data_IF_520849972285
#
_entry.id   IF_520849972285
#
_cell.length_a   1.000
_cell.length_b   1.000
_cell.length_c   1.000
_cell.angle_alpha   90.00
_cell.angle_beta   90.00
_cell.angle_gamma   90.00
#
_symmetry.space_group_name_H-M   'P 1'
#
loop_
_entity.id
_entity.type
_entity.pdbx_description
1 polymer ?
#
# COMPACT_ATOMS: atom_id res chain seq x y z
N UNK A 1 -13.68 -27.56 3.14
CA UNK A 1 -14.50 -29.11 3.56
C UNK A 1 -15.61 -29.67 2.51
N UNK A 2 -15.17 -30.55 2.87
CA UNK A 2 -15.94 -31.43 1.43
C UNK A 2 -16.81 -31.76 2.23
N UNK A 3 -18.17 -31.06 2.07
CA UNK A 3 -19.73 -31.89 2.61
C UNK A 3 -20.35 -33.05 1.42
N UNK A 4 -20.25 -34.34 1.54
CA UNK A 4 -21.11 -34.95 0.68
C UNK A 4 -22.62 -35.29 1.03
N UNK A 5 -23.30 -34.59 0.20
CA UNK A 5 -24.88 -34.51 0.58
C UNK A 5 -25.42 -35.74 0.26
N UNK A 6 -26.08 -36.16 1.09
CA UNK A 6 -26.82 -37.63 1.17
C UNK A 6 -28.33 -37.18 0.44
N UNK A 7 -28.66 -38.24 -0.01
CA UNK A 7 -30.74 -37.75 -0.60
C UNK A 7 -31.26 -38.02 0.47
N UNK A 8 -32.47 -37.29 0.45
CA UNK A 8 -33.73 -37.33 1.34
C UNK A 8 -34.47 -38.12 1.37
N UNK A 9 -34.75 -38.68 -0.09
CA UNK A 9 -35.75 -39.15 -0.40
C UNK A 9 -36.90 -38.63 -0.54
N UNK A 10 -36.65 -37.37 -0.99
CA UNK A 10 -38.27 -36.09 -1.36
C UNK A 10 -37.80 -35.33 -2.48
N UNK A 11 -38.17 -35.73 -3.37
CA UNK A 11 -38.29 -35.01 -4.59
C UNK A 11 -37.54 -33.73 -5.06
N UNK A 12 -38.68 -32.67 -4.00
CA UNK A 12 -38.36 -31.38 -4.27
C UNK A 12 -37.17 -31.39 -3.35
N UNK A 13 -35.95 -31.82 -2.73
CA UNK A 13 -35.44 -31.67 -1.65
C UNK A 13 -34.03 -31.91 -2.30
N UNK A 14 -34.02 -33.50 -3.20
CA UNK A 14 -33.08 -34.01 -3.94
C UNK A 14 -32.62 -33.03 -5.22
N UNK A 15 -33.52 -32.26 -5.46
CA UNK A 15 -33.74 -31.31 -6.67
C UNK A 15 -32.92 -29.84 -6.45
N UNK A 16 -33.09 -29.00 -4.83
CA UNK A 16 -32.96 -28.30 -4.11
C UNK A 16 -31.15 -28.69 -3.96
N UNK A 17 -30.68 -29.56 -3.61
CA UNK A 17 -29.73 -30.15 -2.98
C UNK A 17 -28.90 -30.33 -4.08
N UNK A 18 -28.98 -31.37 -5.31
CA UNK A 18 -28.22 -30.81 -6.44
C UNK A 18 -28.38 -29.46 -7.11
N UNK A 19 -28.92 -28.69 -6.80
CA UNK A 19 -28.72 -26.88 -7.18
C UNK A 19 -27.95 -26.81 -6.85
N UNK A 20 -27.51 -26.72 -5.53
CA UNK A 20 -26.74 -26.39 -4.44
C UNK A 20 -25.33 -26.93 -4.72
N UNK A 21 -25.32 -28.15 -4.97
CA UNK A 21 -24.10 -28.48 -5.80
C UNK A 21 -23.67 -28.43 -6.87
N UNK A 22 -24.36 -28.20 -7.66
CA UNK A 22 -23.74 -27.66 -9.25
C UNK A 22 -23.46 -26.01 -8.63
N UNK A 23 -24.26 -25.41 -8.27
CA UNK A 23 -23.60 -23.99 -8.27
C UNK A 23 -22.56 -23.53 -6.74
N UNK A 24 -22.24 -24.60 -5.68
CA UNK A 24 -20.90 -24.92 -5.00
C UNK A 24 -19.66 -25.11 -6.26
N UNK A 25 -19.98 -26.20 -7.33
CA UNK A 25 -19.17 -26.69 -8.11
C UNK A 25 -18.44 -25.25 -8.97
N UNK A 26 -19.87 -24.47 -9.36
CA UNK A 26 -20.06 -23.52 -10.47
C UNK A 26 -18.25 -22.22 -10.17
N UNK A 27 -19.09 -22.02 -8.42
CA UNK A 27 -18.32 -21.23 -7.66
C UNK A 27 -16.94 -21.38 -7.32
N UNK A 28 -16.51 -22.91 -7.34
CA UNK A 28 -15.63 -23.20 -6.99
C UNK A 28 -14.55 -23.38 -8.23
N UNK A 29 -15.24 -23.60 -9.34
CA UNK A 29 -14.12 -23.27 -10.78
C UNK A 29 -13.92 -22.17 -10.86
N UNK A 30 -15.03 -21.18 -10.61
CA UNK A 30 -14.72 -19.75 -10.88
C UNK A 30 -13.58 -18.94 -10.12
N UNK A 31 -13.36 -19.34 -8.80
CA UNK A 31 -12.53 -18.79 -7.84
C UNK A 31 -11.39 -19.47 -8.03
N UNK A 32 -10.94 -20.73 -8.70
CA UNK A 32 -9.80 -21.17 -9.59
C UNK A 32 -9.73 -20.61 -10.80
N UNK A 33 -10.34 -20.50 -11.51
CA UNK A 33 -10.10 -19.78 -12.73
C UNK A 33 -9.68 -17.88 -12.52
N UNK A 34 -10.19 -17.15 -11.30
CA UNK A 34 -9.69 -16.12 -10.94
C UNK A 34 -8.52 -16.36 -10.40
N UNK A 35 -7.82 -17.33 -9.26
CA UNK A 35 -6.87 -17.22 -8.79
C UNK A 35 -5.92 -17.88 -9.58
N UNK A 36 -6.18 -18.02 -10.49
CA UNK A 36 -4.87 -18.73 -12.01
C UNK A 36 -4.93 -17.49 -12.88
N UNK A 37 -5.95 -16.58 -13.13
CA UNK A 37 -5.81 -15.38 -13.75
C UNK A 37 -4.85 -14.62 -12.76
N UNK A 38 -4.87 -14.21 -11.48
CA UNK A 38 -3.95 -13.55 -10.81
C UNK A 38 -2.55 -13.72 -10.83
N UNK A 39 -2.77 -14.93 -10.71
CA UNK A 39 -1.31 -16.14 -10.74
C UNK A 39 -0.56 -15.72 -11.47
N UNK A 40 -0.85 -15.47 -13.19
CA UNK A 40 -0.67 -15.65 -13.94
C UNK A 40 -0.06 -14.22 -14.63
N UNK A 41 -1.14 -13.26 -13.72
CA UNK A 41 -1.03 -11.65 -14.40
C UNK A 41 0.49 -11.44 -13.30
N UNK A 42 0.76 -11.96 -12.10
CA UNK A 42 1.36 -11.77 -11.29
C UNK A 42 3.42 -12.51 -11.55
N UNK A 43 2.68 -13.34 -12.16
CA UNK A 43 4.08 -14.09 -13.15
C UNK A 43 4.74 -12.67 -14.36
N UNK A 44 3.91 -12.51 -14.83
CA UNK A 44 3.69 -11.56 -16.09
C UNK A 44 4.84 -10.30 -15.54
N UNK A 45 4.00 -9.76 -14.66
CA UNK A 45 4.54 -8.39 -13.71
C UNK A 45 6.37 -8.52 -13.34
N UNK A 46 6.54 -9.83 -12.81
CA UNK A 46 7.24 -9.77 -12.26
C UNK A 46 8.56 -9.94 -13.33
N UNK A 47 8.02 -10.93 -14.35
CA UNK A 47 9.25 -10.93 -15.29
C UNK A 47 9.13 -9.80 -16.17
N UNK A 48 8.61 -8.81 -16.89
CA UNK A 48 8.79 -7.77 -17.08
C UNK A 48 9.32 -6.30 -16.36
N UNK A 49 9.26 -6.97 -15.01
CA UNK A 49 9.92 -6.43 -13.82
C UNK A 49 11.44 -6.57 -13.76
N UNK A 50 11.94 -7.69 -14.11
CA UNK A 50 12.81 -8.53 -14.26
C UNK A 50 13.80 -7.86 -15.85
N UNK A 51 13.03 -7.59 -16.74
CA UNK A 51 13.59 -7.77 -17.76
C UNK A 51 13.68 -6.24 -17.99
N UNK A 52 13.15 -5.02 -17.41
CA UNK A 52 13.23 -3.38 -17.42
C UNK A 52 14.73 -3.07 -16.41
N UNK A 53 14.59 -4.15 -14.88
CA UNK A 53 15.75 -3.62 -14.74
C UNK A 53 17.20 -3.65 -15.07
N UNK A 54 17.48 -4.90 -16.35
CA UNK A 54 18.84 -4.55 -16.73
C UNK A 54 19.30 -3.59 -18.01
N UNK A 55 18.27 -2.95 -19.03
CA UNK A 55 18.27 -1.66 -19.25
C UNK A 55 18.95 -0.75 -18.21
N UNK A 56 18.07 -0.69 -17.14
CA UNK A 56 18.07 0.57 -16.36
C UNK A 56 19.28 0.64 -15.55
N UNK A 57 19.99 -0.80 -15.17
CA UNK A 57 21.50 -0.76 -14.87
C UNK A 57 22.44 -0.51 -15.48
N UNK A 58 22.27 -0.96 -17.38
CA UNK A 58 22.97 -0.81 -17.99
C UNK A 58 23.09 1.33 -18.33
N UNK A 59 21.94 1.82 -18.18
CA UNK A 59 21.87 3.01 -18.25
C UNK A 59 22.32 4.28 -17.04
N UNK A 60 22.23 3.60 -15.91
CA UNK A 60 22.95 3.84 -14.82
C UNK A 60 24.45 4.11 -14.60
N UNK A 61 24.97 2.65 -15.14
CA UNK A 61 26.21 2.80 -15.53
C UNK A 61 26.92 3.92 -16.37
N UNK A 62 26.32 3.91 -17.34
CA UNK A 62 27.00 4.70 -18.42
C UNK A 62 26.61 6.13 -17.82
N UNK A 63 25.61 6.74 -17.17
CA UNK A 63 25.38 7.96 -16.78
C UNK A 63 26.53 8.21 -15.68
N UNK A 64 26.90 6.76 -14.28
CA UNK A 64 28.17 7.34 -13.29
C UNK A 64 29.40 7.18 -14.48
N UNK A 65 29.53 6.54 -15.52
CA UNK A 65 30.81 6.85 -16.24
C UNK A 65 31.11 8.03 -16.90
N UNK A 66 29.62 9.26 -17.62
CA UNK A 66 29.84 10.00 -17.81
C UNK A 66 30.37 10.84 -16.74
N UNK A 67 30.11 11.06 -15.58
CA UNK A 67 30.09 11.77 -14.53
C UNK A 67 31.99 12.07 -14.15
N UNK A 68 32.66 10.50 -15.03
CA UNK A 68 34.04 10.53 -14.53
C UNK A 68 34.62 11.32 -15.51
N UNK A 69 34.07 11.55 -16.81
CA UNK A 69 34.35 12.50 -17.88
C UNK A 69 34.60 14.18 -17.37
N UNK A 70 34.99 15.23 -17.91
CA UNK A 70 34.82 16.33 -18.06
C UNK A 70 33.13 17.35 -18.69
N UNK A 71 32.72 17.17 -17.73
CA UNK A 71 31.03 17.96 -18.65
C UNK A 71 31.18 19.41 -18.69
N UNK A 72 30.30 19.89 -19.41
CA UNK A 72 30.18 20.91 -19.54
C UNK A 72 28.60 21.08 -18.55
N UNK A 73 28.03 22.25 -18.14
CA UNK A 73 27.44 22.05 -16.86
C UNK A 73 25.82 21.93 -17.32
N UNK A 74 25.58 21.99 -18.83
CA UNK A 74 24.52 21.76 -19.34
C UNK A 74 24.10 20.05 -19.93
N UNK A 75 25.35 19.55 -19.53
CA UNK A 75 25.63 18.18 -19.79
C UNK A 75 25.31 16.97 -18.45
N UNK A 76 26.23 18.07 -17.71
CA UNK A 76 25.84 18.01 -16.01
C UNK A 76 24.24 18.01 -15.60
N UNK A 77 24.06 18.86 -16.11
CA UNK A 77 22.68 18.99 -15.41
C UNK A 77 21.57 18.09 -16.43
N UNK A 78 21.91 17.57 -17.39
CA UNK A 78 21.32 16.21 -18.19
C UNK A 78 21.83 15.07 -17.92
N UNK A 79 22.63 14.89 -17.21
CA UNK A 79 23.05 13.65 -16.67
C UNK A 79 22.15 13.55 -15.47
N UNK A 80 22.12 14.27 -14.57
CA UNK A 80 21.70 14.55 -13.22
C UNK A 80 19.82 14.34 -13.31
N UNK A 81 19.07 14.84 -14.43
CA UNK A 81 18.11 14.32 -14.98
C UNK A 81 18.44 12.93 -15.04
N UNK A 82 18.86 12.23 -16.11
CA UNK A 82 19.01 11.00 -16.92
C UNK A 82 19.05 9.88 -15.15
N UNK A 83 19.79 10.18 -14.12
CA UNK A 83 20.23 9.52 -12.98
C UNK A 83 19.19 9.25 -11.76
N UNK A 84 18.31 10.78 -11.80
CA UNK A 84 17.43 11.07 -11.32
C UNK A 84 16.15 9.93 -11.80
N UNK A 85 16.11 9.90 -13.48
CA UNK A 85 14.62 9.53 -14.12
C UNK A 85 15.59 7.42 -13.48
N UNK A 86 16.19 7.11 -13.80
CA UNK A 86 16.67 6.09 -13.59
C UNK A 86 16.54 5.51 -12.27
N UNK A 87 16.51 6.28 -11.15
CA UNK A 87 16.53 5.84 -9.80
C UNK A 87 15.12 5.18 -9.30
N UNK A 88 14.34 6.33 -10.13
CA UNK A 88 12.96 6.79 -10.05
C UNK A 88 12.37 5.33 -10.53
N UNK A 89 12.47 5.16 -11.99
CA UNK A 89 12.60 4.15 -12.47
C UNK A 89 12.79 2.81 -11.72
N UNK A 90 13.87 2.42 -11.27
CA UNK A 90 14.08 1.49 -10.41
C UNK A 90 13.61 1.32 -9.29
N UNK A 91 12.91 2.17 -8.51
CA UNK A 91 12.21 2.26 -6.84
C UNK A 91 10.53 1.72 -7.68
N UNK A 92 10.69 1.88 -8.76
CA UNK A 92 9.08 2.00 -9.30
C UNK A 92 8.88 0.19 -9.61
N UNK A 93 10.46 -0.27 -11.01
CA UNK A 93 10.22 -1.83 -10.52
C UNK A 93 10.50 -2.63 -9.06
N UNK A 94 11.16 -1.95 -8.40
CA UNK A 94 10.99 -2.70 -7.22
C UNK A 94 9.54 -2.91 -6.43
N UNK A 95 9.07 -1.72 -6.32
CA UNK A 95 7.91 -1.93 -6.11
C UNK A 95 6.32 -2.62 -6.87
N UNK A 96 6.95 -3.02 -7.80
CA UNK A 96 6.07 -3.97 -8.59
C UNK A 96 6.36 -4.98 -8.17
N UNK A 97 7.66 -5.29 -8.27
CA UNK A 97 7.77 -6.94 -7.92
C UNK A 97 7.71 -6.81 -6.30
N UNK A 98 7.68 -6.28 -5.49
CA UNK A 98 7.28 -6.51 -3.93
C UNK A 98 5.81 -6.74 -3.83
N UNK A 99 4.84 -6.25 -4.81
CA UNK A 99 3.36 -6.18 -4.74
C UNK A 99 3.11 -7.93 -5.35
N UNK A 100 4.01 -8.20 -6.47
CA UNK A 100 3.68 -9.48 -7.20
C UNK A 100 4.06 -10.57 -5.90
N UNK A 101 5.61 -10.30 -5.28
CA UNK A 101 5.72 -11.18 -4.40
C UNK A 101 5.21 -11.01 -3.00
N UNK A 102 4.36 -10.06 -3.10
CA UNK A 102 4.14 -10.02 -1.54
C UNK A 102 2.93 -11.53 -0.78
N UNK A 103 2.32 -12.08 -1.89
CA UNK A 103 1.49 -12.75 -2.15
C UNK A 103 2.42 -14.33 -1.47
N UNK A 104 3.31 -14.34 -2.29
CA UNK A 104 4.66 -15.88 -2.31
C UNK A 104 6.12 -15.99 -1.49
N UNK A 105 6.08 -14.90 -1.01
CA UNK A 105 7.20 -14.99 -0.61
C UNK A 105 7.39 -14.27 0.80
N UNK A 106 6.08 -13.58 1.66
CA UNK A 106 5.94 -13.25 3.03
C UNK A 106 4.81 -14.21 3.29
N UNK A 107 4.24 -15.29 3.95
CA UNK A 107 3.42 -15.59 4.59
C UNK A 107 2.73 -14.94 5.41
N UNK A 108 1.43 -14.39 5.24
CA UNK A 108 0.94 -13.54 5.82
C UNK A 108 1.00 -14.17 7.34
N UNK A 109 1.41 -13.96 8.33
CA UNK A 109 2.25 -14.54 9.71
C UNK A 109 1.40 -13.08 10.81
N UNK A 110 0.15 -13.60 10.98
CA UNK A 110 -0.27 -12.89 12.21
C UNK A 110 0.19 -13.93 13.84
N UNK A 111 0.63 -12.64 14.28
CA UNK A 111 0.92 -13.19 15.72
C UNK A 111 0.22 -12.40 16.96
N UNK A 112 0.27 -12.64 17.65
CA UNK A 112 0.22 -11.39 19.03
C UNK A 112 1.43 -10.55 19.20
N UNK A 113 0.91 -9.42 18.81
CA UNK A 113 1.64 -8.35 18.27
C UNK A 113 1.38 -7.24 19.50
N UNK A 114 2.33 -6.93 20.30
CA UNK A 114 2.02 -5.43 21.26
C UNK A 114 2.09 -4.24 20.83
N UNK A 115 0.46 -3.47 20.98
CA UNK A 115 0.08 -2.92 20.26
C UNK A 115 1.82 -1.37 20.23
N UNK A 116 2.13 -1.02 21.57
CA UNK A 116 2.50 -0.11 22.21
C UNK A 116 3.53 -0.21 21.47
N UNK A 117 4.10 -1.21 21.05
CA UNK A 117 5.84 -1.91 20.06
C UNK A 117 5.51 -1.46 18.87
N UNK A 118 4.57 -2.21 18.44
CA UNK A 118 4.06 -1.78 16.65
C UNK A 118 4.10 -0.31 16.50
N UNK A 119 3.37 0.56 17.44
CA UNK A 119 3.13 2.20 17.18
C UNK A 119 4.81 3.03 17.75
N UNK A 120 5.43 2.60 18.20
CA UNK A 120 6.60 3.05 18.33
C UNK A 120 7.43 2.68 17.39
N UNK A 121 7.30 1.85 16.49
CA UNK A 121 8.29 1.42 15.37
C UNK A 121 7.48 2.44 14.21
N UNK A 122 6.66 2.44 14.03
CA UNK A 122 5.46 3.26 12.63
C UNK A 122 6.26 5.05 13.47
N UNK A 123 5.74 5.30 14.71
CA UNK A 123 6.55 6.40 14.79
C UNK A 123 7.77 6.51 14.77
N UNK A 124 8.86 6.10 14.93
CA UNK A 124 10.14 6.20 15.09
C UNK A 124 10.58 6.42 13.42
N UNK A 125 9.88 5.59 12.39
CA UNK A 125 10.27 5.97 10.91
C UNK A 125 9.72 7.08 10.23
N UNK A 126 8.55 7.77 10.75
CA UNK A 126 7.51 8.69 10.71
C UNK A 126 8.27 10.21 11.48
N UNK A 127 9.09 10.36 12.24
CA UNK A 127 9.55 11.01 12.81
C UNK A 127 11.03 11.85 12.01
N UNK A 128 12.14 10.18 11.54
CA UNK A 128 13.14 10.37 10.51
C UNK A 128 12.51 10.83 9.52
N UNK A 129 11.21 10.58 8.28
CA UNK A 129 10.86 11.30 7.37
C UNK A 129 10.75 12.87 7.89
N UNK A 130 9.69 13.26 9.10
CA UNK A 130 9.25 14.41 9.41
C UNK A 130 10.49 15.54 9.34
N UNK A 131 12.06 14.76 9.88
CA UNK A 131 13.01 15.55 9.94
C UNK A 131 13.41 16.30 8.97
N UNK A 132 13.36 15.23 7.85
CA UNK A 132 14.12 15.33 6.56
C UNK A 132 13.68 16.86 5.27
N UNK A 133 12.17 16.52 5.48
CA UNK A 133 11.38 17.37 5.58
C UNK A 133 10.82 19.26 5.91
N UNK A 134 11.44 18.50 7.35
CA UNK A 134 11.38 20.15 8.57
C UNK A 134 9.75 20.27 8.37
N UNK A 135 9.24 18.84 8.67
CA UNK A 135 7.80 19.25 9.25
C UNK A 135 7.06 18.48 10.79
N UNK A 136 6.33 18.58 11.25
CA UNK A 136 5.95 18.37 12.93
C UNK A 136 5.36 16.90 12.88
N UNK A 137 5.70 16.10 13.52
CA UNK A 137 4.58 15.16 13.45
C UNK A 137 3.60 15.60 15.15
N UNK A 138 2.33 15.61 15.30
CA UNK A 138 1.58 15.48 16.50
C UNK A 138 1.07 14.14 16.45
N UNK A 139 1.38 13.42 17.77
CA UNK A 139 0.82 11.89 17.61
C UNK A 139 0.05 12.52 19.10
N UNK A 140 -0.92 11.43 18.68
CA UNK A 140 -1.72 11.03 19.87
C UNK A 140 -2.35 9.97 20.21
N UNK A 141 -2.55 9.16 21.13
CA UNK A 141 -2.70 8.02 22.10
C UNK A 141 -3.76 7.58 22.70
N UNK A 142 -5.09 7.03 22.48
CA UNK A 142 -5.86 6.80 23.43
C UNK A 142 -6.59 5.62 23.31
N UNK A 143 -5.62 4.46 23.48
CA UNK A 143 -5.71 2.89 23.33
C UNK A 143 -5.49 2.15 24.50
N UNK A 144 -6.54 1.43 24.96
CA UNK A 144 -6.01 0.55 26.70
C UNK A 144 -5.65 -0.78 25.86
N UNK A 145 -5.47 -1.17 24.78
CA UNK A 145 -5.95 -2.86 24.32
C UNK A 145 -4.00 -2.69 24.15
N UNK A 146 -3.55 -4.16 24.66
CA UNK A 146 -2.21 -4.37 24.47
C UNK A 146 -1.77 -5.04 23.59
N UNK A 147 -2.35 -5.85 23.37
CA UNK A 147 -2.42 -6.79 21.91
C UNK A 147 -3.39 -6.79 20.97
N UNK A 148 -2.64 -6.92 19.86
CA UNK A 148 -3.24 -7.15 18.18
C UNK A 148 -3.06 -8.53 17.61
N UNK A 149 -3.82 -9.08 16.83
CA UNK A 149 -3.60 -10.21 16.27
C UNK A 149 -2.85 -9.82 14.57
N UNK A 150 -1.56 -9.58 14.32
CA UNK A 150 -1.21 -9.41 13.39
C UNK A 150 0.22 -9.60 12.48
N UNK A 151 0.36 -9.09 11.10
CA UNK A 151 1.50 -9.65 10.84
C UNK A 151 2.60 -7.65 10.93
N UNK A 152 3.00 -7.62 11.87
CA UNK A 152 3.63 -6.80 12.17
C UNK A 152 4.54 -5.83 11.32
N UNK A 153 5.69 -6.53 10.43
CA UNK A 153 6.51 -5.85 9.39
C UNK A 153 5.92 -5.67 8.16
N UNK A 154 4.04 -6.31 8.05
CA UNK A 154 3.11 -6.01 6.61
C UNK A 154 2.68 -4.55 7.01
N UNK A 155 1.98 -4.27 8.59
CA UNK A 155 1.53 -3.25 9.05
C UNK A 155 2.59 -1.86 9.13
N UNK A 156 3.48 -2.26 9.46
CA UNK A 156 4.54 -1.24 9.35
C UNK A 156 4.69 -0.85 8.19
N UNK A 157 4.71 -1.46 7.38
CA UNK A 157 5.00 -1.05 5.52
C UNK A 157 3.44 -0.51 5.00
N UNK A 158 2.21 -0.87 5.22
CA UNK A 158 1.07 -0.23 5.20
C UNK A 158 0.99 1.23 6.02
N UNK A 159 1.53 1.14 7.15
CA UNK A 159 1.58 2.75 7.74
C UNK A 159 2.36 3.50 7.22
N UNK A 160 3.73 2.91 6.78
CA UNK A 160 5.44 4.01 6.54
C UNK A 160 4.25 4.50 4.56
N UNK A 161 3.58 3.99 3.79
CA UNK A 161 3.00 4.47 2.43
C UNK A 161 2.11 5.34 3.31
N UNK A 162 1.49 4.87 3.80
CA UNK A 162 0.31 6.23 4.10
C UNK A 162 1.12 7.63 5.04
N UNK A 163 2.13 7.24 5.95
CA UNK A 163 2.49 8.41 6.46
C UNK A 163 3.30 8.74 5.43
N UNK A 164 4.45 8.65 4.49
CA UNK A 164 4.87 8.29 3.40
C UNK A 164 4.47 9.99 2.65
N UNK A 165 2.94 9.35 1.98
CA UNK A 165 1.88 9.90 1.46
C UNK A 165 1.61 11.72 1.72
N UNK A 166 0.98 12.11 3.44
CA UNK A 166 0.88 12.66 4.58
C UNK A 166 2.10 13.48 4.61
N UNK A 167 3.08 12.86 4.56
CA UNK A 167 4.58 13.84 4.75
C UNK A 167 4.56 14.65 3.56
N UNK A 168 4.66 13.64 2.01
CA UNK A 168 5.30 14.51 1.47
C UNK A 168 3.61 15.64 0.97
N UNK A 169 2.92 15.22 0.82
CA UNK A 169 1.59 16.52 0.85
C UNK A 169 1.52 17.94 1.72
N UNK A 170 2.03 17.62 3.14
CA UNK A 170 2.41 18.36 3.71
C UNK A 170 3.37 19.68 3.66
N UNK A 171 3.41 21.19 3.33
CA UNK A 171 4.33 21.69 3.05
C UNK A 171 4.91 21.72 4.27
N UNK A 172 6.14 22.46 4.05
CA UNK A 172 7.53 22.30 5.17
C UNK A 172 6.76 23.64 6.21
N UNK A 173 7.44 23.70 7.01
CA UNK A 173 7.19 23.93 8.22
C UNK A 173 5.46 23.68 9.35
N UNK A 174 4.82 22.86 8.38
CA UNK A 174 3.56 22.28 8.87
C UNK A 174 3.41 21.10 9.63
N UNK A 175 2.38 20.71 10.15
CA UNK A 175 1.78 19.31 10.99
C UNK A 175 1.56 18.30 10.19
N UNK A 176 1.80 17.30 10.46
CA UNK A 176 0.93 15.96 10.47
C UNK A 176 0.63 15.62 11.57
N UNK A 177 -0.44 15.05 11.38
CA UNK A 177 -1.35 14.71 12.64
C UNK A 177 -1.87 13.53 12.64
N UNK A 178 -1.38 12.42 13.44
CA UNK A 178 -1.28 10.89 14.07
C UNK A 178 -1.94 10.65 15.07
N UNK A 179 -3.35 10.32 15.10
CA UNK A 179 -4.03 10.31 16.14
C UNK A 179 -4.31 8.73 16.09
N UNK A 180 -4.22 7.92 17.56
CA UNK A 180 -5.06 6.15 17.49
C UNK A 180 -5.52 6.32 18.74
N UNK A 181 -6.83 5.78 18.42
CA UNK A 181 -8.13 5.32 19.20
C UNK A 181 -8.78 4.29 19.08
N UNK A 182 -9.62 3.62 20.44
CA UNK A 182 -10.23 2.63 19.85
C UNK A 182 -11.48 2.66 19.95
N UNK A 183 -12.42 2.06 18.50
CA UNK A 183 -14.05 2.27 18.22
C UNK A 183 -14.14 1.29 17.89
N UNK A 184 -15.37 0.81 18.38
CA UNK A 184 -16.37 -0.35 17.58
C UNK A 184 -15.52 -1.82 17.56
N UNK A 185 -15.04 -2.51 18.36
CA UNK A 185 -13.67 -3.41 18.08
C UNK A 185 -12.46 -3.61 17.72
N UNK A 186 -12.19 -2.37 16.86
CA UNK A 186 -11.30 -1.95 16.37
C UNK A 186 -10.00 -1.04 16.51
N UNK A 187 -8.88 -0.93 16.39
CA UNK A 187 -7.76 0.11 16.51
C UNK A 187 -8.35 1.54 15.00
N UNK A 188 -8.35 2.33 15.45
CA UNK A 188 -8.14 3.31 14.71
C UNK A 188 -6.63 4.09 14.78
N UNK A 189 -6.46 4.74 13.44
CA UNK A 189 -5.25 5.06 13.47
C UNK A 189 -5.42 6.77 12.20
N UNK A 190 -5.91 7.78 12.63
CA UNK A 190 -6.29 8.45 11.76
C UNK A 190 -4.67 9.15 11.43
N UNK A 191 -4.68 9.68 9.89
CA UNK A 191 -3.07 10.55 10.10
C UNK A 191 -3.73 11.64 9.12
N UNK A 192 -3.65 12.76 9.18
CA UNK A 192 -4.36 13.84 8.79
C UNK A 192 -2.76 15.01 8.28
N UNK A 193 -3.04 15.52 7.06
CA UNK A 193 -1.80 15.96 6.70
C UNK A 193 -2.59 17.74 6.44
N UNK A 194 -1.60 18.85 6.06
CA UNK A 194 -1.73 20.23 5.90
C UNK A 194 -1.85 20.41 4.23
N UNK A 195 -1.79 19.69 3.62
CA UNK A 195 -1.91 19.28 2.03
C UNK A 195 -3.05 20.16 1.57
N UNK A 196 -3.32 20.10 0.30
CA UNK A 196 -4.23 20.64 -0.46
C UNK A 196 -5.37 19.35 -0.19
N UNK A 197 -5.39 18.24 0.43
CA UNK A 197 -6.18 17.06 0.24
C UNK A 197 -6.61 16.54 -0.75
N UNK A 198 -7.79 15.42 -0.91
CA UNK A 198 -7.57 14.68 -1.96
C UNK A 198 -8.91 15.48 -2.74
N UNK A 199 -8.72 15.81 -4.55
CA UNK A 199 -9.77 15.82 -5.64
C UNK A 199 -10.78 15.05 -4.66
N UNK A 200 -12.25 14.86 -5.77
CA UNK A 200 -13.13 14.11 -5.89
C UNK A 200 -12.84 12.84 -6.76
N UNK A 201 -12.13 12.90 -7.49
CA UNK A 201 -11.50 11.78 -8.41
C UNK A 201 -10.42 10.93 -7.22
N UNK A 202 -9.48 11.47 -6.85
CA UNK A 202 -8.88 10.73 -5.45
C UNK A 202 -9.46 9.89 -4.31
N UNK A 203 -10.57 10.96 -4.28
CA UNK A 203 -11.11 10.22 -2.83
C UNK A 203 -12.16 8.86 -3.35
N UNK A 204 -12.38 8.78 -4.96
CA UNK A 204 -12.81 7.36 -5.47
C UNK A 204 -11.74 6.53 -5.66
N UNK A 205 -10.79 6.81 -6.47
CA UNK A 205 -10.36 6.03 -7.36
C UNK A 205 -8.24 5.73 -6.42
N UNK A 206 -8.17 6.54 -5.68
CA UNK A 206 -6.60 6.96 -4.89
C UNK A 206 -6.00 5.51 -4.36
N UNK A 207 -6.84 4.26 -4.13
CA UNK A 207 -6.85 3.19 -3.64
C UNK A 207 -6.13 2.21 -4.66
N UNK A 208 -7.21 2.93 -6.01
CA UNK A 208 -6.47 1.65 -7.29
C UNK A 208 -5.23 2.15 -8.02
N UNK A 209 -4.49 1.10 -8.81
CA UNK A 209 -3.35 0.55 -8.70
C UNK A 209 -2.60 1.82 -9.62
N UNK A 210 -2.17 2.41 -9.55
CA UNK A 210 -1.35 3.57 -10.26
C UNK A 210 -2.06 4.77 -10.78
N UNK A 211 -2.97 4.74 -9.71
CA UNK A 211 -4.19 5.80 -10.00
C UNK A 211 -2.75 7.50 -9.17
N UNK A 212 -2.98 8.34 -9.78
CA UNK A 212 -2.45 9.80 -9.89
C UNK A 212 -3.16 10.91 -9.93
N UNK A 213 -3.21 11.59 -9.18
CA UNK A 213 -3.68 12.96 -9.11
C UNK A 213 -3.35 13.70 -10.15
N UNK A 214 -3.88 14.92 -10.54
CA UNK A 214 -3.58 15.81 -11.05
C UNK A 214 -2.32 16.68 -10.22
N UNK A 215 -2.20 16.57 -9.47
CA UNK A 215 -1.10 17.78 -8.36
C UNK A 215 0.48 16.60 -8.08
N UNK A 216 -0.07 15.27 -8.11
CA UNK A 216 0.77 13.96 -7.96
C UNK A 216 1.56 13.75 -9.29
N UNK A 217 0.94 14.05 -10.64
CA UNK A 217 2.25 14.43 -11.67
C UNK A 217 3.39 14.66 -11.69
N UNK A 218 3.35 15.98 -10.75
CA UNK A 218 4.37 16.87 -10.99
C UNK A 218 5.68 16.32 -9.57
N UNK A 219 5.28 15.63 -8.71
CA UNK A 219 5.64 15.36 -7.53
C UNK A 219 6.98 14.37 -8.22
N UNK A 220 7.96 13.83 -7.92
CA UNK A 220 9.48 12.86 -8.43
C UNK A 220 9.46 11.93 -7.87
N UNK A 221 8.18 11.31 -6.81
CA UNK A 221 8.20 10.29 -5.91
C UNK A 221 7.19 9.58 -5.47
N UNK A 222 6.18 9.54 -6.53
CA UNK A 222 4.74 8.93 -5.92
C UNK A 222 4.61 8.53 -7.31
N UNK A 223 4.25 7.06 -7.66
CA UNK A 223 3.25 6.39 -8.67
C UNK A 223 2.33 5.57 -8.75
N UNK A 224 1.34 6.21 -7.19
CA UNK A 224 0.14 6.19 -7.20
C UNK A 224 -0.27 4.58 -6.92
N UNK A 225 1.01 3.86 -6.13
CA UNK A 225 1.23 2.85 -5.73
C UNK A 225 0.82 2.39 -4.39
N UNK A 226 1.32 3.48 -3.37
CA UNK A 226 1.33 3.73 -2.09
C UNK A 226 0.03 3.33 -1.19
N UNK A 227 -1.06 4.12 -1.52
CA UNK A 227 -2.54 3.86 -0.93
C UNK A 227 -2.93 2.45 -1.46
N UNK A 228 -2.52 2.12 -2.33
CA UNK A 228 -3.19 0.46 -3.00
C UNK A 228 -2.27 -0.50 -1.98
N UNK A 229 -1.12 -0.33 -1.99
CA UNK A 229 -0.36 -1.20 -0.98
C UNK A 229 -0.62 -1.29 0.32
N UNK A 230 -1.04 -0.20 1.02
CA UNK A 230 -1.92 0.05 2.12
C UNK A 230 -2.73 -0.52 2.18
N UNK A 231 -3.46 -0.33 1.14
CA UNK A 231 -5.37 -0.68 1.61
C UNK A 231 -5.32 -2.35 1.09
N UNK A 232 -4.40 -2.96 0.27
CA UNK A 232 -4.08 -4.41 0.32
C UNK A 232 -3.72 -4.62 1.58
N UNK A 233 -2.95 -4.35 2.11
CA UNK A 233 -2.14 -4.54 3.92
C UNK A 233 -3.27 -4.88 4.81
N UNK A 234 -4.12 -3.79 4.72
CA UNK A 234 -4.89 -3.72 5.78
C UNK A 234 -6.39 -4.65 5.72
N UNK A 235 -6.74 -4.96 3.89
CA UNK A 235 -7.95 -5.69 4.05
C UNK A 235 -7.41 -7.14 4.18
N UNK A 236 -6.24 -7.46 3.90
CA UNK A 236 -5.77 -9.28 4.67
C UNK A 236 -5.74 -8.95 5.78
N UNK A 237 -5.70 -8.06 6.95
CA UNK A 237 -5.78 -7.65 8.35
C UNK A 237 -7.34 -7.64 8.63
N UNK A 238 -8.39 -7.85 7.77
CA UNK A 238 -10.04 -7.88 7.67
C UNK A 238 -10.13 -6.04 7.71
N UNK A 239 -8.90 -5.36 7.79
CA UNK A 239 -9.33 -4.21 8.23
C UNK A 239 -10.15 -2.89 7.13
N UNK A 240 -9.85 -2.22 7.47
CA UNK A 240 -10.42 -0.92 5.97
C UNK A 240 -9.22 0.56 5.41
N UNK A 241 -9.01 0.89 5.17
CA UNK A 241 -8.78 2.01 4.62
C UNK A 241 -9.60 3.35 4.14
N UNK A 242 -9.91 3.96 4.93
CA UNK A 242 -10.97 5.13 4.62
C UNK A 242 -10.18 6.48 4.49
N UNK A 243 -10.91 7.17 3.48
CA UNK A 243 -10.23 8.31 2.87
C UNK A 243 -11.37 9.75 3.11
N UNK A 244 -10.60 10.70 3.40
CA UNK A 244 -11.67 11.83 3.59
C UNK A 244 -10.84 13.58 3.42
N UNK A 245 -11.29 14.65 3.54
CA UNK A 245 -10.46 15.53 3.57
C UNK A 245 -11.12 16.32 4.99
N UNK A 246 -10.44 16.66 5.90
CA UNK A 246 -9.98 17.09 6.87
C UNK A 246 -10.44 18.82 6.95
N UNK A 247 -12.16 18.99 7.60
CA UNK A 247 -12.61 19.81 7.57
C UNK A 247 -11.58 21.21 8.47
N UNK A 248 -10.71 20.50 9.30
CA UNK A 248 -10.06 21.38 10.72
C UNK A 248 -8.77 22.03 9.97
N UNK A 249 -8.35 21.13 9.02
CA UNK A 249 -6.83 21.45 8.35
C UNK A 249 -6.82 21.66 6.79
N UNK A 250 -8.05 21.67 6.40
CA UNK A 250 -8.40 21.35 4.41
C UNK A 250 -7.44 20.34 3.62
N UNK A 251 -6.58 19.51 4.52
CA UNK A 251 -5.26 18.61 4.16
C UNK A 251 -6.25 17.34 3.95
N UNK A 252 -5.71 16.32 3.62
CA UNK A 252 -6.30 14.82 3.15
C UNK A 252 -5.80 14.07 4.66
N UNK A 253 -7.17 13.41 5.17
CA UNK A 253 -7.45 12.40 6.01
C UNK A 253 -7.21 11.30 5.75
N UNK A 254 -6.79 9.72 6.11
CA UNK A 254 -6.75 8.67 6.14
C UNK A 254 -6.63 7.76 7.28
N UNK A 255 -7.59 7.30 7.72
CA UNK A 255 -7.64 6.32 8.82
C UNK A 255 -8.15 4.95 8.17
N UNK A 256 -6.81 4.05 8.93
CA UNK A 256 -6.99 2.67 9.35
C UNK A 256 -7.41 2.51 10.26
N UNK A 257 -8.61 1.60 9.78
CA UNK A 257 -9.25 0.33 10.77
C UNK A 257 -8.70 -0.68 10.86
N UNK A 258 -8.27 -1.47 12.04
CA UNK A 258 -8.07 -2.49 11.94
C UNK A 258 -8.46 -3.36 13.69
N UNK A 259 -9.20 -4.63 12.70
CA UNK A 259 -10.28 -5.35 14.03
C UNK A 259 -9.28 -5.74 14.94
N UNK A 260 -9.81 -6.04 16.03
CA UNK A 260 -9.10 -7.09 16.85
C UNK A 260 -10.07 -8.19 17.72
#
# INVERSE_FOLDING_TARGET
MDFKIESSGIFEVDRALSALEHLKQALKNSLAEQWQADKLRQEQISALAHDLKTPLTIIRGNTELLYDTILADNQKECADYIEGSVVQMQDYIETLIDMTKAKEKFPFRRENVKLSSLLQKILTQAKGLCAVKNIYLEWRENVDREYIFADSEQLIRGFANVLSNAIEYTPAGKTVFFEVYEKDNSILCSITDMGSGFSPEALKHATELFFMGEQSRHSKSHYGIGLYVADSIIAQHGGQLILSNSEKTGGAQVIIKIPY
#
